data_IF_105097712787
#
_entry.id   IF_105097712787
#
_cell.length_a   1.000
_cell.length_b   1.000
_cell.length_c   1.000
_cell.angle_alpha   90.00
_cell.angle_beta   90.00
_cell.angle_gamma   90.00
#
_symmetry.space_group_name_H-M   'P 1'
#
loop_
_entity.id
_entity.type
_entity.pdbx_description
1 polymer ?
#
# COMPACT_ATOMS: atom_id res chain seq x y z
N UNK A 1 56.32 6.40 33.32
CA UNK A 1 56.60 5.27 32.39
C UNK A 1 54.63 4.79 31.65
N UNK A 2 54.51 5.50 30.93
CA UNK A 2 53.27 5.22 30.09
C UNK A 2 53.11 3.86 29.10
N UNK A 3 52.10 2.70 29.61
CA UNK A 3 51.87 1.92 28.56
C UNK A 3 50.44 2.46 27.75
N UNK A 4 50.51 2.33 26.63
CA UNK A 4 49.60 2.68 25.69
C UNK A 4 48.99 1.39 24.99
N UNK A 5 48.13 0.58 25.12
CA UNK A 5 47.37 -0.16 24.95
C UNK A 5 47.15 -0.06 23.50
N UNK A 6 47.13 -1.01 22.39
CA UNK A 6 47.25 -0.52 20.69
C UNK A 6 46.50 -1.61 20.58
N UNK A 7 44.75 -1.67 20.37
CA UNK A 7 44.18 -2.81 19.79
C UNK A 7 44.12 -2.25 18.16
N UNK A 8 43.72 -3.54 17.69
CA UNK A 8 44.39 -3.82 15.92
C UNK A 8 42.72 -3.78 15.74
N UNK A 9 41.50 -2.74 15.14
CA UNK A 9 40.40 -3.02 14.53
C UNK A 9 41.02 -3.66 13.13
N UNK A 10 40.54 -5.20 13.63
CA UNK A 10 40.19 -6.13 12.35
C UNK A 10 39.11 -5.82 10.89
N UNK A 11 39.04 -4.71 9.83
CA UNK A 11 38.27 -4.96 9.04
C UNK A 11 37.82 -5.83 7.70
N UNK A 12 37.06 -6.76 8.26
CA UNK A 12 36.23 -7.64 7.58
C UNK A 12 35.15 -7.22 6.22
N UNK A 13 35.64 -6.71 5.33
CA UNK A 13 35.38 -6.32 3.89
C UNK A 13 34.30 -7.65 3.86
N UNK A 14 33.13 -7.32 4.09
CA UNK A 14 31.61 -7.71 3.54
C UNK A 14 31.68 -8.08 1.77
N UNK A 15 32.52 -9.67 1.19
CA UNK A 15 32.73 -9.47 -0.19
C UNK A 15 31.51 -9.74 -1.00
N UNK A 16 30.20 -10.02 -0.28
CA UNK A 16 28.44 -9.91 -1.01
C UNK A 16 28.47 -7.98 -1.77
N UNK A 17 29.02 -7.24 -1.26
CA UNK A 17 28.26 -5.94 -1.69
C UNK A 17 28.90 -5.40 -2.80
N UNK A 18 30.01 -6.48 -2.96
CA UNK A 18 30.85 -6.09 -4.84
C UNK A 18 30.31 -6.91 -5.80
N UNK A 19 29.34 -8.02 -4.89
CA UNK A 19 28.81 -8.22 -6.79
C UNK A 19 27.52 -7.91 -7.21
N UNK A 20 26.52 -6.94 -6.54
CA UNK A 20 26.03 -5.90 -6.75
C UNK A 20 26.43 -5.10 -8.07
N UNK A 21 27.29 -4.46 -8.02
CA UNK A 21 27.81 -3.70 -9.14
C UNK A 21 28.09 -3.98 -10.39
N UNK A 22 28.75 -5.28 -10.47
CA UNK A 22 28.98 -6.26 -11.90
C UNK A 22 27.99 -6.32 -12.37
N UNK A 23 26.72 -6.81 -12.07
CA UNK A 23 25.44 -6.79 -12.86
C UNK A 23 24.72 -5.88 -13.41
N UNK A 24 24.62 -4.41 -12.78
CA UNK A 24 24.11 -3.36 -13.25
C UNK A 24 24.98 -2.74 -14.42
N UNK A 25 26.31 -3.15 -14.57
CA UNK A 25 27.22 -2.69 -15.72
C UNK A 25 26.88 -3.49 -17.04
N UNK A 26 26.03 -4.70 -16.87
CA UNK A 26 26.01 -5.46 -17.76
C UNK A 26 25.00 -5.76 -18.74
N UNK A 27 23.79 -4.94 -17.87
CA UNK A 27 22.39 -4.70 -18.66
C UNK A 27 22.29 -3.43 -19.48
N UNK A 28 23.62 -2.34 -19.13
CA UNK A 28 23.28 -1.08 -19.97
C UNK A 28 23.95 -1.34 -21.32
N UNK A 29 24.81 -2.12 -21.52
CA UNK A 29 25.45 -2.45 -23.16
C UNK A 29 24.12 -3.17 -24.14
N UNK A 30 23.33 -3.71 -23.72
CA UNK A 30 22.26 -4.49 -24.93
C UNK A 30 21.01 -3.53 -25.33
N UNK A 31 21.17 -2.00 -24.71
CA UNK A 31 20.06 -1.53 -25.51
C UNK A 31 20.45 0.07 -26.57
N UNK A 32 21.80 -0.57 -27.26
CA UNK A 32 22.06 0.64 -28.33
C UNK A 32 22.42 -0.93 -29.79
N UNK A 33 21.39 -1.21 -29.99
CA UNK A 33 21.59 -1.97 -31.53
C UNK A 33 19.85 -1.82 -31.91
N UNK A 34 19.51 -1.18 -33.40
CA UNK A 34 18.55 -1.32 -34.03
C UNK A 34 17.74 -0.44 -34.85
N UNK A 35 18.24 1.16 -35.30
CA UNK A 35 18.01 1.59 -36.00
C UNK A 35 17.02 1.52 -37.08
N UNK A 36 15.80 1.45 -37.51
CA UNK A 36 15.54 2.31 -38.84
C UNK A 36 14.16 2.62 -38.74
N UNK A 37 14.36 3.86 -39.32
CA UNK A 37 13.27 5.28 -39.94
C UNK A 37 12.85 4.90 -41.33
N UNK A 38 11.71 4.55 -41.17
CA UNK A 38 10.87 5.05 -43.12
C UNK A 38 10.79 5.97 -43.24
N UNK A 39 10.46 7.27 -43.82
CA UNK A 39 10.39 8.06 -44.59
C UNK A 39 9.69 7.40 -45.57
N UNK A 40 7.93 8.01 -45.93
CA UNK A 40 7.27 7.78 -47.06
C UNK A 40 6.95 9.27 -47.29
N UNK A 41 7.40 9.79 -48.20
CA UNK A 41 6.78 11.25 -48.72
C UNK A 41 5.59 10.88 -49.77
N UNK A 42 4.53 11.01 -49.59
CA UNK A 42 3.69 11.58 -50.58
C UNK A 42 2.96 12.82 -50.77
N UNK A 43 3.93 13.70 -51.60
CA UNK A 43 3.04 14.89 -52.09
C UNK A 43 1.97 14.30 -53.49
N UNK A 44 0.87 15.06 -53.26
CA UNK A 44 -0.02 15.47 -54.28
C UNK A 44 -1.48 15.45 -53.71
N UNK A 45 -1.74 17.38 -53.37
CA UNK A 45 -2.22 18.19 -54.45
C UNK A 45 -3.37 18.51 -54.79
N UNK A 46 -4.08 19.83 -54.13
CA UNK A 46 -5.18 20.39 -54.23
C UNK A 46 -6.75 20.44 -54.96
N UNK A 47 -7.09 20.42 -53.94
CA UNK A 47 -8.30 20.96 -54.55
C UNK A 47 -9.48 21.36 -53.23
N UNK A 48 -9.93 22.74 -53.36
CA UNK A 48 -10.53 23.74 -52.48
C UNK A 48 -11.76 23.21 -52.71
N UNK A 49 -12.85 23.36 -51.62
CA UNK A 49 -14.40 24.36 -51.14
C UNK A 49 -14.56 23.70 -50.07
N UNK A 50 -15.04 24.91 -48.86
CA UNK A 50 -16.40 25.19 -48.34
C UNK A 50 -16.96 24.40 -47.55
N UNK A 51 -17.72 24.70 -46.21
CA UNK A 51 -18.59 24.68 -45.66
C UNK A 51 -18.85 24.18 -44.23
N UNK A 52 -18.32 24.44 -43.23
CA UNK A 52 -19.53 24.47 -41.93
C UNK A 52 -20.18 23.52 -41.94
N UNK A 53 -19.88 22.63 -41.13
CA UNK A 53 -21.37 22.38 -40.26
C UNK A 53 -20.96 21.18 -38.93
N UNK A 54 -21.11 21.54 -38.05
CA UNK A 54 -20.68 20.96 -36.66
C UNK A 54 -21.33 19.82 -36.43
N UNK A 55 -21.38 18.68 -36.16
CA UNK A 55 -21.68 17.94 -35.08
C UNK A 55 -20.76 16.08 -35.02
N UNK A 56 -20.19 16.75 -34.37
CA UNK A 56 -18.98 15.45 -33.68
C UNK A 56 -19.64 14.80 -32.47
N UNK A 57 -20.40 13.72 -33.50
CA UNK A 57 -21.49 12.58 -32.41
C UNK A 57 -20.23 12.06 -31.58
N UNK A 58 -20.72 12.63 -30.46
CA UNK A 58 -19.65 11.76 -29.31
C UNK A 58 -20.06 10.17 -29.25
N UNK A 59 -19.74 9.38 -29.77
CA UNK A 59 -19.44 7.45 -29.54
C UNK A 59 -19.16 7.47 -28.32
N UNK A 60 -19.92 7.40 -27.43
CA UNK A 60 -20.26 6.85 -26.19
C UNK A 60 -19.38 5.65 -26.07
N UNK A 61 -18.44 5.28 -26.09
CA UNK A 61 -17.53 4.32 -25.55
C UNK A 61 -18.00 3.50 -24.42
N UNK A 62 -19.02 2.63 -24.25
CA UNK A 62 -19.49 2.00 -23.21
C UNK A 62 -17.94 1.12 -22.95
N UNK A 63 -18.14 1.34 -21.35
CA UNK A 63 -16.54 0.32 -20.34
C UNK A 63 -17.34 -1.09 -20.93
N UNK A 64 -16.21 -1.70 -21.75
CA UNK A 64 -16.37 -3.26 -21.71
C UNK A 64 -16.87 -3.95 -20.57
N UNK A 65 -17.44 -5.14 -20.25
CA UNK A 65 -17.75 -5.94 -18.95
C UNK A 65 -16.69 -6.34 -18.23
N UNK A 66 -15.41 -7.05 -19.01
CA UNK A 66 -14.57 -7.39 -18.29
C UNK A 66 -14.13 -6.55 -17.49
N UNK A 67 -13.40 -4.74 -17.73
CA UNK A 67 -13.28 -4.09 -16.74
C UNK A 67 -13.92 -4.16 -15.50
N UNK A 68 -15.65 -3.83 -15.76
CA UNK A 68 -16.54 -3.50 -14.76
C UNK A 68 -15.99 -4.63 -13.36
N UNK A 69 -16.16 -6.18 -14.20
CA UNK A 69 -15.89 -7.68 -13.12
C UNK A 69 -15.08 -7.71 -12.32
N UNK A 70 -13.88 -7.60 -13.25
CA UNK A 70 -12.41 -7.29 -12.22
C UNK A 70 -12.43 -6.23 -11.26
N UNK A 71 -13.29 -5.30 -11.05
CA UNK A 71 -13.37 -3.86 -10.36
C UNK A 71 -14.38 -4.46 -9.35
N UNK A 72 -15.05 -5.52 -9.08
CA UNK A 72 -15.84 -5.37 -8.36
C UNK A 72 -15.33 -6.76 -7.04
N UNK A 73 -14.66 -7.70 -8.11
CA UNK A 73 -14.11 -9.12 -7.09
C UNK A 73 -12.64 -8.21 -6.66
N UNK A 74 -11.73 -7.67 -6.97
CA UNK A 74 -10.36 -6.98 -5.97
C UNK A 74 -11.46 -6.33 -5.16
N UNK A 75 -12.40 -5.87 -5.03
CA UNK A 75 -13.24 -5.25 -3.49
C UNK A 75 -13.81 -5.92 -2.61
N UNK A 76 -13.68 -7.19 -2.70
CA UNK A 76 -14.34 -8.02 -2.44
C UNK A 76 -14.24 -8.53 -0.77
N UNK A 77 -12.79 -8.58 -1.23
CA UNK A 77 -11.72 -8.94 0.32
C UNK A 77 -12.01 -7.52 1.19
N UNK A 78 -12.64 -6.64 1.21
CA UNK A 78 -12.69 -5.41 2.00
C UNK A 78 -13.88 -5.18 2.03
N UNK A 79 -14.82 -5.21 1.26
CA UNK A 79 -15.99 -5.51 1.67
C UNK A 79 -16.73 -6.91 3.12
N UNK A 80 -15.70 -7.88 3.10
CA UNK A 80 -15.91 -8.96 3.87
C UNK A 80 -14.88 -8.75 5.12
N UNK A 81 -14.01 -7.70 5.15
CA UNK A 81 -13.46 -7.51 6.17
C UNK A 81 -13.93 -6.55 6.93
N UNK A 82 -15.30 -5.60 6.35
CA UNK A 82 -15.93 -4.44 6.85
C UNK A 82 -17.13 -5.23 7.78
N UNK A 83 -17.85 -6.43 6.89
CA UNK A 83 -18.49 -6.92 7.28
C UNK A 83 -18.15 -7.92 8.71
N UNK A 84 -17.10 -8.23 8.98
CA UNK A 84 -15.86 -9.11 9.68
C UNK A 84 -16.32 -8.18 11.20
N UNK A 85 -15.49 -7.21 10.66
CA UNK A 85 -15.25 -6.07 11.92
C UNK A 85 -16.78 -5.40 12.24
N UNK A 86 -17.56 -4.87 11.43
CA UNK A 86 -18.91 -4.42 11.74
C UNK A 86 -20.04 -5.31 13.18
N UNK A 87 -19.71 -6.77 12.35
CA UNK A 87 -20.64 -8.26 13.10
C UNK A 87 -19.70 -8.35 14.31
N UNK A 88 -18.56 -8.00 14.12
CA UNK A 88 -17.66 -9.04 15.25
C UNK A 88 -17.50 -10.39 15.50
N UNK A 89 -17.29 -11.04 14.15
CA UNK A 89 -17.17 -11.72 13.45
C UNK A 89 -15.75 -12.45 12.91
N UNK A 90 -14.73 -12.81 14.49
CA UNK A 90 -13.38 -13.12 14.44
C UNK A 90 -13.32 -14.44 13.28
N UNK A 91 -14.56 -15.18 12.88
CA UNK A 91 -13.89 -15.90 11.96
C UNK A 91 -13.89 -16.14 10.89
N UNK A 92 -15.20 -15.09 10.08
CA UNK A 92 -14.94 -14.91 8.89
C UNK A 92 -13.56 -13.53 8.82
N UNK A 93 -13.39 -13.29 9.95
CA UNK A 93 -11.89 -12.22 9.74
C UNK A 93 -10.93 -12.87 9.39
N UNK A 94 -10.90 -14.22 10.27
CA UNK A 94 -9.64 -15.00 10.15
C UNK A 94 -9.57 -15.85 8.38
N UNK A 95 -10.85 -15.82 7.63
CA UNK A 95 -10.67 -16.32 6.37
C UNK A 95 -9.75 -15.41 5.27
N UNK A 96 -9.91 -14.31 5.78
CA UNK A 96 -9.21 -13.01 4.23
C UNK A 96 -7.65 -12.33 5.52
N UNK A 97 -7.82 -13.36 6.42
CA UNK A 97 -5.83 -12.60 6.74
C UNK A 97 -5.09 -13.06 5.76
N UNK A 98 -3.67 -12.73 5.38
CA UNK A 98 -2.79 -13.67 5.17
C UNK A 98 -2.19 -15.41 6.04
N UNK A 99 -2.04 -15.48 4.89
CA UNK A 99 -1.53 -16.50 5.37
C UNK A 99 -0.26 -16.52 6.59
N UNK A 100 0.59 -15.68 6.03
CA UNK A 100 1.93 -14.91 6.87
C UNK A 100 1.50 -14.42 7.83
N UNK A 101 0.02 -14.19 8.20
CA UNK A 101 -0.53 -13.51 9.71
C UNK A 101 -0.82 -12.09 9.45
N UNK A 102 -1.32 -11.33 10.56
CA UNK A 102 -2.02 -10.02 10.44
C UNK A 102 -0.54 -9.78 11.29
N UNK A 103 -0.44 -8.48 10.40
CA UNK A 103 0.68 -7.11 11.09
C UNK A 103 -0.38 -6.49 11.86
N UNK A 104 -0.20 -5.83 13.28
CA UNK A 104 -1.16 -4.94 13.91
C UNK A 104 0.09 -3.69 14.02
N UNK A 105 -0.24 -2.38 13.80
CA UNK A 105 0.58 -1.76 14.28
C UNK A 105 0.13 -0.34 14.50
N UNK A 106 0.62 0.04 15.74
CA UNK A 106 0.32 1.78 15.63
C UNK A 106 1.77 2.56 16.20
N UNK A 107 1.36 3.97 15.34
CA UNK A 107 2.42 4.53 15.53
C UNK A 107 2.56 6.15 16.08
N UNK A 108 3.17 7.09 16.83
CA UNK A 108 2.77 7.97 17.44
C UNK A 108 3.81 9.06 16.53
N UNK A 109 2.86 9.79 15.56
CA UNK A 109 3.92 11.04 14.42
C UNK A 109 4.29 11.77 15.64
N UNK A 110 5.86 11.97 15.93
CA UNK A 110 6.71 13.31 16.94
C UNK A 110 6.52 14.65 16.57
N UNK A 111 5.46 14.61 16.70
CA UNK A 111 5.18 16.37 16.68
C UNK A 111 4.20 16.53 18.16
N UNK A 112 4.85 17.18 18.90
CA UNK A 112 3.77 17.78 19.99
C UNK A 112 3.76 16.87 21.36
N UNK A 113 4.54 16.15 21.26
CA UNK A 113 4.69 15.44 22.92
C UNK A 113 3.65 14.43 22.96
N UNK A 114 3.50 13.72 21.30
CA UNK A 114 2.98 12.51 21.50
C UNK A 114 2.82 11.25 22.64
N UNK A 115 1.86 10.76 23.02
CA UNK A 115 1.97 10.38 24.81
C UNK A 115 1.47 9.19 24.11
N UNK A 116 2.68 7.88 24.07
CA UNK A 116 1.68 6.20 23.27
C UNK A 116 3.26 5.50 23.45
N UNK A 117 3.38 4.22 22.81
CA UNK A 117 4.41 3.61 22.34
C UNK A 117 4.21 2.93 21.05
N UNK A 118 4.72 2.99 20.37
CA UNK A 118 5.06 2.52 19.16
C UNK A 118 5.06 0.77 19.13
N UNK A 119 3.62 0.36 18.53
CA UNK A 119 3.31 -1.16 18.54
C UNK A 119 3.76 -1.70 17.22
N UNK A 120 4.13 -2.66 16.92
CA UNK A 120 4.37 -3.42 15.75
C UNK A 120 4.49 -4.94 15.90
N UNK A 121 3.55 -5.58 16.03
CA UNK A 121 3.26 -6.88 16.04
C UNK A 121 2.95 -7.86 15.17
N UNK A 122 3.38 -8.77 15.11
CA UNK A 122 2.93 -9.61 13.85
C UNK A 122 1.37 -10.82 14.53
N UNK A 123 0.50 -11.26 14.38
CA UNK A 123 -0.38 -12.19 14.87
C UNK A 123 -0.54 -13.05 13.73
N UNK A 124 -0.14 -14.62 14.20
CA UNK A 124 -0.82 -15.90 13.66
C UNK A 124 -2.37 -15.80 14.09
N UNK A 125 -2.78 -16.26 12.75
CA UNK A 125 -4.31 -16.68 12.41
C UNK A 125 -5.06 -17.33 13.46
N UNK A 126 -4.31 -17.97 14.64
CA UNK A 126 -4.98 -18.58 15.99
C UNK A 126 -4.88 -17.74 16.78
N UNK A 127 -3.98 -16.39 16.89
CA UNK A 127 -3.94 -15.62 17.46
C UNK A 127 -4.80 -14.64 17.75
N UNK A 128 -5.74 -14.02 16.77
CA UNK A 128 -6.60 -13.30 16.31
C UNK A 128 -7.73 -13.37 17.46
N UNK A 129 -8.21 -12.83 18.25
CA UNK A 129 -9.56 -12.76 19.43
C UNK A 129 -10.56 -12.45 19.07
N UNK A 130 -11.37 -12.96 19.62
CA UNK A 130 -12.90 -13.27 19.06
C UNK A 130 -13.30 -11.80 19.27
N UNK A 131 -13.23 -11.27 20.34
CA UNK A 131 -13.59 -9.60 20.05
C UNK A 131 -12.69 -8.12 19.23
N UNK A 132 -11.98 -9.18 18.26
CA UNK A 132 -10.81 -8.21 16.74
C UNK A 132 -10.58 -6.96 17.81
N UNK A 133 -9.84 -7.06 19.25
CA UNK A 133 -9.39 -5.64 19.94
C UNK A 133 -7.82 -6.90 20.21
N UNK A 134 -6.81 -5.45 19.70
CA UNK A 134 -5.49 -5.94 20.20
C UNK A 134 -4.84 -5.24 21.48
N UNK A 135 -4.81 -6.12 22.42
CA UNK A 135 -3.97 -5.12 23.47
C UNK A 135 -2.44 -4.26 23.57
N UNK A 136 -2.37 -3.26 24.36
CA UNK A 136 -1.31 -2.69 24.22
C UNK A 136 -1.00 -1.92 25.63
N UNK A 137 0.05 -2.47 26.17
CA UNK A 137 0.54 -2.01 26.99
C UNK A 137 0.15 -1.06 27.63
N UNK A 138 -0.69 -0.39 28.66
CA UNK A 138 -0.36 0.78 29.02
C UNK A 138 -1.58 1.65 28.01
N UNK A 139 -2.02 1.32 26.98
CA UNK A 139 -3.01 1.99 26.35
C UNK A 139 -4.31 1.35 25.98
N UNK A 140 -4.99 2.24 25.37
CA UNK A 140 -6.40 1.30 25.19
C UNK A 140 -5.87 0.64 23.84
N UNK A 141 -6.62 -0.89 23.95
CA UNK A 141 -6.90 -1.58 22.66
C UNK A 141 -6.49 -1.00 20.99
N UNK A 142 -6.04 -1.56 20.72
CA UNK A 142 -6.73 -1.76 18.95
C UNK A 142 -7.83 -1.85 18.88
N UNK A 143 -8.59 -1.38 18.30
CA UNK A 143 -10.60 -1.82 18.34
C UNK A 143 -10.61 -2.11 16.74
N UNK A 144 -10.48 -2.52 15.63
CA UNK A 144 -10.78 -2.66 14.53
C UNK A 144 -11.94 -2.22 14.09
N UNK A 145 -13.09 -2.48 15.10
CA UNK A 145 -14.50 -1.70 15.02
C UNK A 145 -14.58 -0.19 14.93
N UNK A 146 -13.74 0.29 16.08
CA UNK A 146 -13.73 1.98 16.42
C UNK A 146 -12.42 2.32 15.13
N UNK A 147 -11.73 1.66 14.64
CA UNK A 147 -10.76 2.11 13.32
C UNK A 147 -11.40 2.29 12.25
N UNK A 148 -12.36 1.76 11.69
CA UNK A 148 -12.53 1.78 10.52
C UNK A 148 -14.49 2.13 10.42
N UNK A 149 -14.44 3.04 11.13
CA UNK A 149 -15.95 3.11 11.74
C UNK A 149 -16.59 4.05 10.90
N UNK A 150 -15.92 4.52 9.94
CA UNK A 150 -16.98 5.71 8.64
C UNK A 150 -17.20 4.67 7.55
N UNK A 151 -16.16 3.44 7.21
CA UNK A 151 -16.15 2.68 6.21
C UNK A 151 -17.44 1.71 6.33
N UNK A 152 -17.66 1.31 7.89
CA UNK A 152 -18.71 0.60 8.20
C UNK A 152 -19.99 1.32 7.44
N UNK A 153 -20.39 2.31 7.77
CA UNK A 153 -21.37 3.27 7.56
C UNK A 153 -21.68 3.02 5.94
N UNK A 154 -21.13 3.01 5.03
CA UNK A 154 -21.60 3.36 3.75
C UNK A 154 -21.40 1.91 2.70
N UNK A 155 -21.37 1.74 1.74
CA UNK A 155 -21.09 0.43 0.95
C UNK A 155 -19.96 0.83 -0.02
N UNK A 156 -19.41 -0.23 -0.08
CA UNK A 156 -17.80 -0.37 -0.66
C UNK A 156 -17.78 0.46 -2.26
N UNK A 157 -19.13 0.34 -2.93
CA UNK A 157 -18.91 0.64 -4.17
C UNK A 157 -19.03 2.17 -4.04
N UNK A 158 -19.52 3.26 -2.64
CA UNK A 158 -19.52 4.36 -2.87
C UNK A 158 -18.00 5.02 -2.10
N UNK A 159 -17.21 4.20 -1.66
CA UNK A 159 -15.81 4.85 -1.28
C UNK A 159 -15.13 4.97 -2.79
N UNK A 160 -14.66 6.38 -2.87
CA UNK A 160 -13.53 7.07 -3.52
C UNK A 160 -12.33 6.02 -3.62
N UNK A 161 -12.36 5.70 -4.77
CA UNK A 161 -10.67 4.57 -5.46
C UNK A 161 -10.45 5.42 -6.58
N UNK A 162 -9.04 5.40 -5.82
CA UNK A 162 -7.72 5.52 -6.73
C UNK A 162 -6.61 4.58 -7.10
N UNK A 163 -5.71 5.22 -8.28
CA UNK A 163 -4.44 4.15 -7.99
C UNK A 163 -3.15 5.39 -7.69
N UNK A 164 -2.57 4.74 -7.37
CA UNK A 164 -0.95 4.77 -7.11
C UNK A 164 0.05 3.96 -7.87
N UNK A 165 0.99 4.98 -8.17
CA UNK A 165 2.29 4.05 -9.13
C UNK A 165 3.48 3.85 -7.70
N UNK A 166 3.26 3.11 -7.37
CA UNK A 166 3.97 2.78 -5.86
C UNK A 166 4.43 1.31 -5.85
N UNK A 167 5.47 0.85 -5.36
CA UNK A 167 5.58 0.04 -4.88
C UNK A 167 5.48 -0.69 -3.53
N UNK A 168 4.33 0.08 -2.87
CA UNK A 168 3.71 -0.59 -1.71
C UNK A 168 4.49 -0.25 -0.24
N UNK A 169 3.89 -1.31 0.45
CA UNK A 169 4.58 -1.11 2.02
C UNK A 169 6.01 -2.06 2.07
N UNK A 170 5.32 -3.00 1.28
CA UNK A 170 6.57 -4.06 0.84
C UNK A 170 6.84 -5.18 2.96
N UNK A 171 5.87 -5.22 3.68
CA UNK A 171 6.04 -6.11 4.43
C UNK A 171 7.01 -7.04 4.38
N UNK A 172 7.95 -7.35 5.29
CA UNK A 172 9.06 -8.19 5.18
C UNK A 172 9.45 -8.17 7.05
N UNK A 173 9.27 -9.90 7.31
CA UNK A 173 9.38 -10.15 8.61
C UNK A 173 10.16 -11.34 8.72
N UNK A 174 11.07 -11.82 9.68
CA UNK A 174 11.86 -13.04 10.14
C UNK A 174 11.39 -14.39 10.11
N UNK A 175 12.60 -15.32 10.68
CA UNK A 175 11.66 -16.52 10.76
C UNK A 175 11.13 -16.48 12.93
N UNK A 176 11.62 -15.52 13.57
CA UNK A 176 10.99 -15.11 14.60
C UNK A 176 9.87 -14.00 14.96
N UNK A 177 9.33 -13.48 13.82
CA UNK A 177 8.12 -12.81 13.46
C UNK A 177 8.79 -11.60 13.98
N UNK A 178 10.22 -10.94 13.71
CA UNK A 178 10.24 -9.81 14.35
C UNK A 178 10.27 -9.07 12.72
N UNK A 179 9.35 -8.01 12.56
CA UNK A 179 9.06 -6.95 11.49
C UNK A 179 9.74 -6.06 11.41
N UNK A 180 10.65 -5.84 10.12
CA UNK A 180 12.22 -5.19 10.01
C UNK A 180 11.82 -4.08 8.75
N UNK A 181 10.56 -4.15 7.90
CA UNK A 181 10.41 -3.47 7.16
C UNK A 181 8.90 -3.39 6.77
N UNK A 182 8.31 -2.01 6.56
CA UNK A 182 9.27 -1.03 6.18
C UNK A 182 9.18 0.07 7.11
N UNK A 183 10.23 0.83 7.62
CA UNK A 183 10.77 1.52 8.82
C UNK A 183 8.86 2.31 8.96
N UNK A 184 9.32 2.81 10.16
CA UNK A 184 7.94 3.73 10.66
C UNK A 184 7.68 5.06 9.72
N UNK A 185 9.32 5.80 9.37
CA UNK A 185 9.00 6.78 8.82
C UNK A 185 8.51 6.66 7.16
N UNK A 186 8.81 5.34 6.38
CA UNK A 186 8.44 4.99 4.88
C UNK A 186 6.66 4.81 4.71
N UNK A 187 6.20 4.00 6.36
CA UNK A 187 4.80 4.25 6.54
C UNK A 187 4.75 4.87 6.76
N UNK A 188 4.51 6.33 7.57
CA UNK A 188 4.51 7.47 7.32
C UNK A 188 4.09 8.70 6.43
N UNK A 189 4.92 8.48 5.28
CA UNK A 189 5.64 8.92 4.15
C UNK A 189 4.41 8.40 2.94
N UNK A 190 4.60 6.79 2.82
CA UNK A 190 3.46 6.24 2.28
C UNK A 190 2.19 6.78 2.32
N UNK A 191 1.77 6.69 3.80
CA UNK A 191 0.30 7.06 4.62
C UNK A 191 -0.26 8.62 3.82
N UNK A 192 0.71 9.70 4.26
CA UNK A 192 1.03 11.06 3.69
C UNK A 192 0.45 10.83 2.38
N UNK A 193 0.95 10.58 1.47
CA UNK A 193 0.89 10.34 0.12
C UNK A 193 -0.42 9.89 -0.65
N UNK A 194 -1.19 8.72 0.34
CA UNK A 194 -2.20 8.34 0.43
C UNK A 194 -3.54 9.08 0.69
N UNK A 195 -3.04 9.93 1.24
CA UNK A 195 -4.04 10.53 1.99
C UNK A 195 -4.70 12.29 1.73
N UNK A 196 -5.70 12.17 2.14
CA UNK A 196 -6.18 13.85 2.14
C UNK A 196 -6.12 14.98 3.27
N UNK A 197 -6.26 16.16 3.08
CA UNK A 197 -6.71 16.59 4.33
C UNK A 197 -8.03 17.12 4.49
N UNK A 198 -8.79 16.35 3.83
CA UNK A 198 -10.08 16.25 4.82
C UNK A 198 -10.06 14.69 5.63
N UNK A 199 -10.72 14.54 6.37
CA UNK A 199 -11.52 13.16 6.96
C UNK A 199 -12.16 12.58 5.83
N UNK A 200 -11.77 11.41 5.42
CA UNK A 200 -12.57 10.68 4.73
C UNK A 200 -12.07 9.23 4.53
N UNK A 201 -13.48 8.60 4.19
CA UNK A 201 -12.76 7.23 4.02
C UNK A 201 -12.24 6.69 2.09
N UNK A 202 -11.59 6.13 1.79
CA UNK A 202 -11.11 5.55 0.56
C UNK A 202 -10.70 4.64 0.14
N UNK A 203 -10.29 4.44 -1.08
CA UNK A 203 -10.04 2.75 -1.27
C UNK A 203 -8.67 3.44 -2.85
N UNK A 204 -7.68 2.89 -2.08
CA UNK A 204 -6.28 2.75 -3.26
C UNK A 204 -5.34 2.13 -3.49
N UNK A 205 -5.79 1.66 -5.08
CA UNK A 205 -4.85 0.64 -5.69
C UNK A 205 -3.16 0.63 -5.98
N UNK A 206 -2.49 -0.16 -5.00
CA UNK A 206 -1.04 0.52 -5.28
C UNK A 206 -0.68 -0.87 -6.08
N UNK A 207 -0.57 -0.27 -7.44
CA UNK A 207 -0.26 -1.15 -8.91
C UNK A 207 -1.37 -2.65 -8.89
N UNK A 208 -0.99 -3.58 -9.28
CA UNK A 208 -1.68 -4.69 -8.79
C UNK A 208 -1.05 -5.67 -7.79
N UNK A 209 -0.67 -5.08 -6.96
CA UNK A 209 -0.07 -6.00 -5.09
C UNK A 209 -0.48 -5.55 -4.19
N UNK A 210 -1.25 -3.93 -4.15
CA UNK A 210 -1.84 -3.99 -2.92
C UNK A 210 -2.95 -2.93 -3.11
N UNK A 211 -4.10 -2.96 -2.04
CA UNK A 211 -4.89 -2.34 -2.28
C UNK A 211 -5.16 -1.97 -0.64
N UNK A 212 -5.61 -0.86 -0.47
CA UNK A 212 -5.44 0.06 0.99
C UNK A 212 -6.87 0.88 1.05
N UNK A 213 -7.67 0.27 2.28
CA UNK A 213 -8.58 0.99 2.70
C UNK A 213 -8.29 1.85 3.73
N UNK A 214 -8.39 2.92 3.83
CA UNK A 214 -8.09 4.24 4.38
C UNK A 214 -9.34 5.10 5.03
N UNK A 215 -9.25 5.40 6.42
CA UNK A 215 -10.15 6.59 6.90
C UNK A 215 -8.75 7.58 7.89
N UNK A 216 -8.71 8.42 6.94
CA UNK A 216 -7.33 9.45 7.40
C UNK A 216 -7.60 10.87 7.08
N UNK A 217 -6.63 11.72 7.46
CA UNK A 217 -6.42 13.19 7.15
C UNK A 217 -5.38 13.72 7.76
N UNK A 218 -4.44 14.79 6.66
CA UNK A 218 -3.51 15.20 7.06
C UNK A 218 -3.80 16.90 8.10
N UNK A 219 -3.37 17.27 9.01
CA UNK A 219 -3.67 17.91 10.04
C UNK A 219 -2.40 18.37 10.88
N UNK A 220 -1.77 20.06 10.65
CA UNK A 220 -0.71 20.65 10.90
C UNK A 220 0.17 19.44 10.64
N UNK A 221 0.48 18.81 9.18
CA UNK A 221 1.43 18.53 8.52
C UNK A 221 1.66 16.95 9.11
N UNK A 222 0.75 16.60 10.32
CA UNK A 222 0.92 15.21 10.21
C UNK A 222 -0.22 14.25 10.04
N UNK A 223 0.16 13.67 9.66
CA UNK A 223 -0.81 12.50 8.84
C UNK A 223 -1.43 11.77 10.07
N UNK A 224 -3.14 11.30 10.45
CA UNK A 224 -3.21 10.54 11.51
C UNK A 224 -4.72 9.91 10.70
N UNK A 225 -5.00 8.64 11.25
CA UNK A 225 -5.78 7.97 10.52
C UNK A 225 -5.18 6.00 10.71
N UNK A 226 -5.87 5.35 9.74
CA UNK A 226 -6.69 4.36 9.81
C UNK A 226 -6.42 3.37 8.79
N UNK A 227 -5.55 2.60 8.18
CA UNK A 227 -4.92 1.88 7.22
C UNK A 227 -5.30 0.55 7.61
N UNK A 228 -6.09 -0.23 6.33
CA UNK A 228 -6.43 -1.41 6.20
C UNK A 228 -5.71 -2.20 5.04
N UNK A 229 -4.19 -2.45 4.89
CA UNK A 229 -3.27 -3.12 4.08
C UNK A 229 -3.87 -4.90 3.34
N UNK A 230 -4.28 -4.68 2.19
CA UNK A 230 -4.40 -6.02 1.71
C UNK A 230 -3.40 -6.20 0.40
N UNK A 231 -2.85 -7.36 0.17
CA UNK A 231 -1.59 -7.81 -0.41
C UNK A 231 -2.41 -8.84 -1.24
N UNK A 232 -1.48 -8.92 -2.41
CA UNK A 232 -2.15 -10.01 -3.71
C UNK A 232 -1.06 -11.07 -3.17
N UNK A 233 -1.40 -12.31 -2.88
CA UNK A 233 -0.88 -13.86 -3.34
C UNK A 233 -1.58 -14.26 -3.82
N UNK A 234 -0.78 -15.13 -4.72
CA UNK A 234 -1.18 -16.11 -5.87
C UNK A 234 -2.52 -16.15 -6.58
N UNK A 235 -2.59 -14.63 -6.31
CA UNK A 235 -3.87 -14.20 -7.61
C UNK A 235 -4.95 -13.72 -6.87
N UNK A 236 -4.98 -13.63 -5.18
CA UNK A 236 -6.09 -13.10 -4.96
C UNK A 236 -5.69 -12.40 -3.39
N UNK A 237 -6.71 -11.46 -3.08
CA UNK A 237 -6.51 -10.28 -1.65
C UNK A 237 -6.07 -10.52 -0.55
N UNK A 238 -5.67 -10.66 0.05
CA UNK A 238 -5.33 -10.99 1.72
C UNK A 238 -5.19 -9.79 2.64
N UNK A 239 -5.75 -9.70 3.65
CA UNK A 239 -5.40 -8.73 4.62
C UNK A 239 -4.54 -9.04 5.32
N UNK A 240 -3.21 -8.29 5.07
CA UNK A 240 -2.31 -7.93 5.60
C UNK A 240 -1.86 -7.52 7.01
N UNK A 241 -2.01 -6.01 6.62
CA UNK A 241 -1.97 -5.34 7.94
C UNK A 241 -2.81 -4.13 8.44
N UNK A 242 -2.70 -3.39 9.22
CA UNK A 242 -4.15 -2.77 10.34
C UNK A 242 -2.84 -1.53 10.50
N UNK A 243 -2.75 -0.69 10.05
CA UNK A 243 -1.85 0.41 11.12
C UNK A 243 -3.02 1.68 11.42
N UNK A 244 -2.45 2.33 12.57
CA UNK A 244 -3.33 3.22 13.22
C UNK A 244 -1.81 4.22 13.60
N UNK A 245 -2.55 5.12 12.91
CA UNK A 245 -1.26 6.28 12.98
C UNK A 245 -1.84 7.47 13.68
N UNK A 246 -1.21 8.21 14.96
CA UNK A 246 -1.81 9.18 16.12
C UNK A 246 -0.77 10.17 15.75
#
# INVERSE_FOLDING_TARGET
MFMVGNERVCFLLNSKMLYRFAIVLGIILLLFSGCKQTKDNFNGEYSSNDSINDNANYTETEPTPQQTISKAEDLKVIEEMLLAIKNSDAAALKEIISPAGLIVMRNFSSGLGARGKDVRNLYAIDEIQDNLQFEVSGETPIDLKDLFKESQKVSIIELPVSQLDSDGFNFIHDVENDIYEPSSDDIIDLCEELSSYEYSSYIVKLEDKEMVLGESQIVNYSIIGNWAVFEKTDGEFYLRAIIDLR
#
